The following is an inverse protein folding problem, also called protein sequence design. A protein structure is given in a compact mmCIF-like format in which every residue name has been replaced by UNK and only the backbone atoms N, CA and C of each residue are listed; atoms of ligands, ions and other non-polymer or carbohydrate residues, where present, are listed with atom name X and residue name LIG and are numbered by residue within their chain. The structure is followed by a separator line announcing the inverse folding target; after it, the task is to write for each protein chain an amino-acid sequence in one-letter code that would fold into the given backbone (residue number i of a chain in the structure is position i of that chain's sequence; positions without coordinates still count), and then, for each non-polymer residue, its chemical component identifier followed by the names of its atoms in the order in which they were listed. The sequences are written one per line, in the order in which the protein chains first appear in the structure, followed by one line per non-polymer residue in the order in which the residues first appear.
data_IF_436953561683
#
_entry.id   IF_436953561683
#
_cell.length_a   1.000
_cell.length_b   1.000
_cell.length_c   1.000
_cell.angle_alpha   90.00
_cell.angle_beta   90.00
_cell.angle_gamma   90.00
#
_symmetry.space_group_name_H-M   'P 1'
#
loop_
_entity.id
_entity.type
_entity.pdbx_description
1 polymer ?
#
# COMPACT_ATOMS: atom_id res chain seq x y z
N UNK A 1 -19.07 -14.42 19.12
CA UNK A 1 -18.33 -13.14 19.71
C UNK A 1 -17.36 -13.30 19.64
N UNK A 2 -16.01 -12.60 19.33
CA UNK A 2 -14.51 -13.08 20.19
C UNK A 2 -14.30 -11.70 19.22
N UNK A 3 -14.26 -11.03 20.62
CA UNK A 3 -13.39 -9.43 20.32
C UNK A 3 -12.27 -9.44 20.68
N UNK A 4 -11.15 -10.09 20.37
CA UNK A 4 -9.64 -10.30 20.55
C UNK A 4 -8.90 -9.18 19.88
N UNK A 5 -8.55 -8.50 20.61
CA UNK A 5 -7.29 -7.17 20.20
C UNK A 5 -6.77 -7.16 19.18
N UNK A 6 -6.86 -5.60 18.55
CA UNK A 6 -6.74 -5.28 17.18
C UNK A 6 -5.32 -6.18 16.80
N UNK A 7 -5.24 -6.99 15.66
CA UNK A 7 -3.65 -7.81 15.69
C UNK A 7 -3.16 -6.76 14.73
N UNK A 8 -1.63 -6.52 15.03
CA UNK A 8 -1.10 -5.92 14.25
C UNK A 8 -0.60 -6.88 13.05
N UNK A 9 -0.85 -6.43 12.05
CA UNK A 9 -0.19 -7.58 10.54
C UNK A 9 1.18 -6.50 9.73
N UNK A 10 1.98 -7.43 9.79
CA UNK A 10 3.10 -6.49 9.04
C UNK A 10 3.69 -7.31 7.82
N UNK A 11 3.47 -7.04 6.71
CA UNK A 11 4.07 -7.26 5.85
C UNK A 11 5.26 -6.89 4.88
N UNK A 12 6.39 -7.29 4.18
CA UNK A 12 7.60 -6.83 3.93
C UNK A 12 7.98 -7.22 3.16
N UNK A 13 8.05 -7.26 1.80
CA UNK A 13 8.68 -8.11 0.38
C UNK A 13 9.15 -7.17 -0.59
N UNK A 14 9.87 -7.65 -1.75
CA UNK A 14 10.48 -6.61 -2.31
C UNK A 14 10.08 -7.66 -3.85
N UNK A 15 9.58 -6.91 -4.48
CA UNK A 15 9.45 -7.95 -6.29
C UNK A 15 9.84 -6.71 -7.14
N UNK A 16 9.57 -7.30 -8.44
CA UNK A 16 9.71 -6.41 -9.78
C UNK A 16 8.32 -5.92 -10.35
N UNK A 17 7.71 -4.33 -10.29
CA UNK A 17 7.05 -4.17 -11.24
C UNK A 17 7.45 -3.42 -12.41
N UNK A 18 7.06 -3.44 -13.76
CA UNK A 18 7.45 -3.09 -15.11
C UNK A 18 9.22 -3.14 -14.87
N UNK A 19 9.86 -4.54 -14.28
CA UNK A 19 11.60 -4.60 -14.30
C UNK A 19 11.87 -3.85 -13.50
N UNK A 20 11.09 -2.91 -12.29
CA UNK A 20 12.00 -2.12 -11.46
C UNK A 20 12.00 -2.54 -10.17
N UNK A 21 13.04 -3.03 -9.54
CA UNK A 21 12.99 -3.35 -7.89
C UNK A 21 11.81 -2.32 -7.27
N UNK A 22 10.86 -3.06 -6.85
CA UNK A 22 10.19 -2.36 -5.79
C UNK A 22 9.73 -3.29 -4.31
N UNK A 23 10.16 -2.02 -3.35
CA UNK A 23 9.81 -2.19 -1.86
C UNK A 23 8.96 -2.09 -1.59
N UNK A 24 7.69 -2.94 -0.88
CA UNK A 24 6.42 -3.00 -0.03
C UNK A 24 6.48 -2.98 0.97
N UNK A 25 6.05 -2.37 1.75
CA UNK A 25 5.66 -2.57 3.40
C UNK A 25 4.29 -2.49 3.40
N UNK A 26 3.88 -2.83 4.06
CA UNK A 26 2.24 -2.56 4.73
C UNK A 26 2.12 -3.29 6.54
N UNK A 27 1.99 -2.10 7.25
CA UNK A 27 2.04 -1.88 8.45
C UNK A 27 0.43 -1.81 8.74
N UNK A 28 -0.27 -2.90 9.25
CA UNK A 28 -1.74 -2.56 10.08
C UNK A 28 -2.24 -3.02 11.31
N UNK A 29 -2.08 -1.84 11.98
CA UNK A 29 -2.73 -1.67 13.54
C UNK A 29 -4.66 -2.06 13.79
N UNK A 30 -4.45 -1.42 14.86
CA UNK A 30 -6.22 -1.58 15.53
C UNK A 30 -6.55 -0.38 14.53
N UNK A 31 -6.12 0.86 14.67
CA UNK A 31 -6.30 2.01 13.89
C UNK A 31 -5.44 2.98 12.82
N UNK A 32 -4.48 2.69 12.87
CA UNK A 32 -4.42 2.91 11.23
C UNK A 32 -3.74 1.60 10.66
N UNK A 33 -3.52 1.92 8.68
CA UNK A 33 -2.84 1.33 7.87
C UNK A 33 -1.96 1.91 7.39
N UNK A 34 -0.53 1.80 7.59
CA UNK A 34 0.58 2.36 7.06
C UNK A 34 1.54 1.27 5.81
N UNK A 35 1.30 2.02 4.53
CA UNK A 35 1.31 1.44 3.55
C UNK A 35 2.91 2.41 2.91
N UNK A 36 3.76 1.80 2.51
CA UNK A 36 5.11 2.21 2.21
C UNK A 36 5.58 1.89 0.41
N UNK A 37 5.77 2.57 -0.62
CA UNK A 37 6.12 1.23 -1.63
C UNK A 37 7.42 2.64 -2.16
N UNK A 38 8.20 1.86 -2.57
CA UNK A 38 9.66 2.59 -3.04
C UNK A 38 10.17 1.74 -4.10
N UNK A 39 10.49 2.44 -5.63
CA UNK A 39 11.64 2.17 -6.52
C UNK A 39 12.66 2.73 -6.75
N UNK A 40 13.13 3.48 -5.51
CA UNK A 40 14.59 4.00 -5.52
C UNK A 40 14.68 5.10 -6.41
N UNK A 41 16.09 5.33 -6.10
CA UNK A 41 16.23 7.37 -5.84
C UNK A 41 16.14 7.94 -7.82
N UNK A 42 16.43 6.99 -8.29
CA UNK A 42 16.11 7.82 -10.36
C UNK A 42 14.77 8.35 -10.53
N UNK A 43 14.38 9.61 -10.20
CA UNK A 43 13.27 9.98 -11.08
C UNK A 43 11.91 9.86 -10.70
N UNK A 44 11.33 9.99 -9.22
CA UNK A 44 9.86 9.26 -8.99
C UNK A 44 8.99 10.49 -8.63
N UNK A 45 8.27 9.67 -9.11
CA UNK A 45 6.85 10.75 -8.75
C UNK A 45 5.72 10.07 -7.69
N UNK A 46 5.17 11.09 -6.62
CA UNK A 46 4.67 10.49 -5.65
C UNK A 46 2.95 10.23 -6.22
N UNK A 47 2.50 9.54 -5.70
CA UNK A 47 0.94 8.95 -5.49
C UNK A 47 0.30 8.40 -4.45
N UNK A 48 1.14 9.33 -3.64
CA UNK A 48 0.41 8.86 -1.89
C UNK A 48 -0.92 9.11 -2.20
N UNK A 49 -1.97 10.00 -2.31
CA UNK A 49 -3.07 10.69 -2.37
C UNK A 49 -3.96 10.04 -3.66
N UNK A 50 -3.14 9.54 -4.75
CA UNK A 50 -3.81 8.47 -5.22
C UNK A 50 -4.04 7.25 -4.95
N UNK A 51 -3.13 6.81 -4.72
CA UNK A 51 -3.23 5.43 -3.84
C UNK A 51 -4.32 5.25 -2.66
N UNK A 52 -4.14 6.33 -1.48
CA UNK A 52 -4.95 6.36 -0.88
C UNK A 52 -6.60 6.62 -1.15
N UNK A 53 -6.40 7.43 -1.83
CA UNK A 53 -7.98 7.55 -2.51
C UNK A 53 -8.24 6.34 -3.16
N UNK A 54 -7.89 5.27 -3.86
CA UNK A 54 -8.10 4.30 -4.51
C UNK A 54 -8.37 2.90 -3.25
N UNK A 55 -8.12 3.14 -2.30
CA UNK A 55 -8.02 2.25 -1.17
C UNK A 55 -9.08 2.68 -0.60
N UNK A 56 -9.53 4.01 -0.19
CA UNK A 56 -10.91 4.62 0.18
C UNK A 56 -12.08 4.12 -0.13
N UNK A 57 -12.18 4.34 -1.62
CA UNK A 57 -12.93 4.13 -2.49
C UNK A 57 -13.27 2.67 -2.93
N UNK A 58 -12.62 1.62 -2.34
CA UNK A 58 -13.05 0.22 -2.50
C UNK A 58 -13.71 -0.18 -1.30
N UNK A 59 -13.96 0.90 -0.30
CA UNK A 59 -13.96 0.73 1.42
C UNK A 59 -13.48 -0.25 1.83
N UNK A 60 -12.49 -0.71 1.74
CA UNK A 60 -11.39 -1.68 2.06
C UNK A 60 -10.65 -0.93 3.50
N UNK A 61 -10.76 -1.35 4.52
CA UNK A 61 -10.78 -1.22 5.63
C UNK A 61 -11.22 0.37 6.49
N UNK A 62 -12.71 0.75 6.18
CA UNK A 62 -12.71 1.81 6.20
C UNK A 62 -12.83 2.58 7.72
N UNK A 63 -12.59 2.04 8.97
CA UNK A 63 -12.52 2.52 9.88
C UNK A 63 -11.21 3.10 10.63
N UNK A 64 -10.16 2.65 9.39
CA UNK A 64 -9.06 2.64 9.91
C UNK A 64 -7.70 4.53 8.97
N UNK A 65 -7.55 4.53 9.76
CA UNK A 65 -6.82 6.17 9.19
C UNK A 65 -5.49 5.24 8.26
N UNK A 66 -5.48 5.89 6.93
CA UNK A 66 -4.51 5.04 5.94
C UNK A 66 -3.69 6.21 5.81
N UNK A 67 -2.32 5.66 6.11
CA UNK A 67 -1.13 6.60 5.66
C UNK A 67 -0.23 6.13 4.57
N UNK A 68 -0.38 6.61 3.39
CA UNK A 68 0.89 6.18 2.52
C UNK A 68 1.99 7.03 2.03
N UNK A 69 3.05 6.05 1.55
CA UNK A 69 3.96 6.83 0.74
C UNK A 69 4.05 5.79 -0.47
N UNK A 70 3.87 6.50 -1.76
CA UNK A 70 3.80 6.16 -2.93
C UNK A 70 4.75 6.26 -4.08
N UNK A 71 6.34 5.93 -3.83
CA UNK A 71 6.95 6.27 -4.63
C UNK A 71 7.22 5.51 -5.85
N UNK A 72 6.84 5.80 -6.90
CA UNK A 72 7.13 5.31 -8.30
C UNK A 72 7.87 5.77 -9.41
N UNK A 73 8.17 5.04 -10.34
CA UNK A 73 9.00 6.10 -11.63
C UNK A 73 7.89 6.57 -12.93
N UNK A 74 6.69 5.44 -12.62
CA UNK A 74 5.88 5.95 -14.03
C UNK A 74 4.61 5.41 -13.46
N UNK A 75 3.34 6.32 -14.25
CA UNK A 75 1.98 5.46 -13.97
C UNK A 75 1.49 4.60 -14.21
N UNK A 76 2.34 4.10 -15.03
CA UNK A 76 1.96 2.39 -15.55
C UNK A 76 2.23 1.38 -14.77
N UNK A 77 3.60 2.12 -13.80
CA UNK A 77 4.30 1.32 -12.43
C UNK A 77 3.06 1.30 -11.34
N UNK A 78 2.54 2.84 -11.35
CA UNK A 78 1.62 2.95 -10.29
C UNK A 78 0.50 2.07 -10.03
N UNK A 79 -0.19 2.02 -12.10
CA UNK A 79 -1.09 1.26 -11.93
C UNK A 79 -1.11 -0.62 -11.59
N UNK A 80 -0.28 -0.58 -11.77
CA UNK A 80 -0.25 -2.58 -11.02
C UNK A 80 0.03 -2.48 -10.23
N UNK A 81 0.89 -1.46 -8.88
CA UNK A 81 0.84 -1.58 -7.79
C UNK A 81 -0.23 -1.28 -6.96
N UNK A 82 -1.19 -0.68 -7.52
CA UNK A 82 -2.67 0.03 -6.98
C UNK A 82 -3.28 -1.58 -7.02
N UNK A 83 -2.69 -2.56 -8.14
CA UNK A 83 -3.98 -3.87 -7.95
C UNK A 83 -3.08 -4.99 -6.92
N UNK A 84 -1.92 -4.89 -6.91
CA UNK A 84 -1.19 -5.61 -5.87
C UNK A 84 -1.24 -4.93 -4.91
N UNK A 85 -1.21 -3.87 -3.88
CA UNK A 85 -2.23 -3.40 -2.76
C UNK A 85 -4.02 -3.60 -1.95
N UNK A 86 -4.12 -3.65 -3.29
CA UNK A 86 -5.57 -3.38 -3.11
C UNK A 86 -5.96 -5.19 -2.91
N UNK A 87 -5.15 -6.23 -4.08
CA UNK A 87 -4.83 -7.89 -3.78
C UNK A 87 -5.00 -7.90 -2.50
N UNK A 88 -4.06 -7.57 -1.79
CA UNK A 88 -3.18 -7.86 -0.38
C UNK A 88 -4.05 -6.85 0.50
N UNK A 89 -4.71 -6.04 0.45
CA UNK A 89 -5.61 -5.43 1.72
C UNK A 89 -6.99 -6.32 1.67
N UNK A 90 -7.35 -6.77 0.94
CA UNK A 90 -8.62 -7.85 0.31
C UNK A 90 -8.26 -8.93 1.17
N UNK A 91 -7.62 -9.91 0.99
CA UNK A 91 -7.62 -10.86 2.04
C UNK A 91 -7.04 -10.66 3.76
#
# INVERSE_FOLDING_TARGET
MNDGEGATAYIDFSTKVQDIDTDIKILETSTHAFIYINQGEERMHLYDESLKNEISRSKIRPNKKLVVFCSVRTHEAFNDIKKIILDILTK
#
